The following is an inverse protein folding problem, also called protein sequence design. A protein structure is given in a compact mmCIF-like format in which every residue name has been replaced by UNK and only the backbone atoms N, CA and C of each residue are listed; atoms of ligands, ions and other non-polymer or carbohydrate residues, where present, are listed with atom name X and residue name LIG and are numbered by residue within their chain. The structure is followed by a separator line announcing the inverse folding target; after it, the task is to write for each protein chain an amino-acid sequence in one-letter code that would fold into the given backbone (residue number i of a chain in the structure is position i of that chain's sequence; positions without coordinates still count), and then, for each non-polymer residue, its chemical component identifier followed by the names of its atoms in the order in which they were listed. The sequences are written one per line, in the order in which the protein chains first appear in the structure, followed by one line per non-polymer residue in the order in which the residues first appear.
data_IF_559984669655
#
_entry.id   IF_559984669655
#
_cell.length_a   1.000
_cell.length_b   1.000
_cell.length_c   1.000
_cell.angle_alpha   90.00
_cell.angle_beta   90.00
_cell.angle_gamma   90.00
#
_symmetry.space_group_name_H-M   'P 1'
#
loop_
_entity.id
_entity.type
_entity.pdbx_description
1 polymer ?
#
# COMPACT_ATOMS: atom_id res chain seq x y z
N UNK A 1 -6.75 2.95 -12.01
CA UNK A 1 -7.99 1.89 -12.25
C UNK A 1 -8.92 1.40 -11.18
N UNK A 2 -8.78 2.43 -9.97
CA UNK A 2 -9.33 2.14 -8.55
C UNK A 2 -11.07 1.87 -9.14
N UNK A 3 -11.65 2.53 -9.83
CA UNK A 3 -13.22 2.39 -10.12
C UNK A 3 -13.28 0.50 -10.75
N UNK A 4 -12.42 -0.07 -11.07
CA UNK A 4 -12.51 -0.87 -12.02
C UNK A 4 -12.31 -1.70 -10.90
N UNK A 5 -11.24 -2.37 -10.12
CA UNK A 5 -10.40 -3.19 -8.71
C UNK A 5 -11.21 -3.03 -7.51
N UNK A 6 -11.83 -1.72 -6.95
CA UNK A 6 -12.47 -1.89 -6.08
C UNK A 6 -13.70 -1.96 -5.32
N UNK A 7 -14.84 -2.25 -6.87
CA UNK A 7 -15.98 -2.54 -7.27
C UNK A 7 -15.99 -3.97 -6.73
N UNK A 8 -14.98 -5.05 -8.30
CA UNK A 8 -14.52 -6.04 -7.87
C UNK A 8 -14.09 -6.67 -6.80
N UNK A 9 -13.59 -6.08 -6.15
CA UNK A 9 -12.67 -6.75 -4.52
C UNK A 9 -14.25 -6.87 -4.04
N UNK A 10 -14.84 -5.65 -3.80
CA UNK A 10 -15.73 -5.53 -2.72
C UNK A 10 -17.09 -6.85 -2.92
N UNK A 11 -17.41 -6.76 -3.99
CA UNK A 11 -18.20 -7.74 -4.33
C UNK A 11 -17.48 -9.39 -4.05
N UNK A 12 -16.16 -9.65 -4.60
CA UNK A 12 -15.81 -10.67 -4.27
C UNK A 12 -15.56 -11.26 -2.54
N UNK A 13 -16.12 -9.67 -2.22
CA UNK A 13 -15.44 -10.16 -0.18
C UNK A 13 -16.84 -10.31 0.24
N UNK A 14 -17.97 -9.27 -0.30
CA UNK A 14 -19.40 -10.25 -0.36
C UNK A 14 -19.88 -11.47 -0.26
N UNK A 15 -19.34 -11.74 -1.95
CA UNK A 15 -19.68 -13.45 -1.62
C UNK A 15 -19.21 -13.83 -0.88
N UNK A 16 -17.87 -13.68 -0.40
CA UNK A 16 -17.64 -14.62 1.23
C UNK A 16 -17.87 -14.12 2.10
N UNK A 17 -18.72 -13.47 2.71
CA UNK A 17 -19.81 -12.87 3.38
C UNK A 17 -19.46 -12.17 4.46
N UNK A 18 -18.23 -10.83 3.88
CA UNK A 18 -18.63 -9.96 4.33
C UNK A 18 -18.78 -8.62 4.21
N UNK A 19 -19.37 -8.57 5.02
CA UNK A 19 -20.54 -6.94 4.53
C UNK A 19 -19.85 -5.62 4.40
N UNK A 20 -20.22 -4.72 3.84
CA UNK A 20 -19.55 -3.16 3.49
C UNK A 20 -19.64 -2.69 4.82
N UNK A 21 -20.35 -2.56 5.43
CA UNK A 21 -19.88 -2.36 6.85
C UNK A 21 -19.06 -2.17 7.76
N UNK A 22 -18.45 -3.85 7.58
CA UNK A 22 -17.15 -4.48 8.31
C UNK A 22 -16.16 -3.71 7.20
N UNK A 23 -16.14 -3.83 6.05
CA UNK A 23 -15.11 -2.60 5.18
C UNK A 23 -14.32 -1.44 5.31
N UNK A 24 -13.89 -1.07 6.14
CA UNK A 24 -12.81 0.11 5.80
C UNK A 24 -12.14 0.25 4.07
N UNK A 25 -12.08 1.22 3.90
CA UNK A 25 -10.83 1.79 2.47
C UNK A 25 -9.99 2.87 3.43
N UNK A 26 -8.91 2.65 3.65
CA UNK A 26 -7.57 3.62 3.84
C UNK A 26 -7.11 3.47 2.74
N UNK A 27 -6.92 4.98 2.48
CA UNK A 27 -6.15 6.05 1.50
C UNK A 27 -4.90 6.02 2.62
N UNK A 28 -3.94 5.45 1.21
CA UNK A 28 -2.50 5.03 2.14
C UNK A 28 -1.34 6.44 1.48
N UNK A 29 -1.87 7.63 1.83
CA UNK A 29 -1.50 8.46 1.34
C UNK A 29 0.13 9.17 1.89
N UNK A 30 0.84 7.79 2.90
CA UNK A 30 2.13 8.29 3.30
C UNK A 30 2.17 9.85 4.25
N UNK A 31 3.10 10.41 3.65
CA UNK A 31 3.19 12.08 3.90
C UNK A 31 2.69 13.07 3.30
N UNK A 32 1.80 12.66 2.68
CA UNK A 32 1.02 13.46 1.70
C UNK A 32 0.12 14.43 2.42
N UNK A 33 -0.69 15.19 1.88
CA UNK A 33 -1.61 16.02 2.55
C UNK A 33 -2.97 15.42 2.59
N UNK A 34 -3.93 15.68 3.27
CA UNK A 34 -4.88 14.89 3.06
C UNK A 34 -5.89 15.15 2.54
N UNK A 35 -6.82 14.16 2.07
CA UNK A 35 -7.58 14.59 0.52
C UNK A 35 -8.99 14.99 1.84
N UNK A 36 -9.43 16.03 0.84
CA UNK A 36 -11.13 16.35 1.17
C UNK A 36 -11.90 15.86 1.24
N UNK A 37 -13.31 15.70 1.36
CA UNK A 37 -14.53 14.90 1.28
C UNK A 37 -14.99 15.09 -0.35
N UNK A 38 -14.83 15.79 -0.50
CA UNK A 38 -15.34 16.52 -2.28
C UNK A 38 -13.84 15.55 -3.34
N UNK A 39 -12.99 15.77 -2.93
CA UNK A 39 -11.72 15.19 -3.55
C UNK A 39 -11.59 13.15 -3.52
N UNK A 40 -12.20 13.03 -2.23
CA UNK A 40 -12.24 11.42 -1.83
C UNK A 40 -13.62 11.37 -2.91
N UNK A 41 -14.54 11.67 -2.55
CA UNK A 41 -15.78 11.36 -3.79
C UNK A 41 -15.67 11.70 -5.15
N UNK A 42 -14.92 12.36 -5.51
CA UNK A 42 -14.20 12.81 -7.27
C UNK A 42 -13.27 11.38 -7.54
N UNK A 43 -12.67 11.02 -6.16
CA UNK A 43 -11.61 9.60 -6.64
C UNK A 43 -12.05 8.43 -6.68
N UNK A 44 -13.18 8.03 -5.53
CA UNK A 44 -13.46 6.73 -5.54
C UNK A 44 -15.26 6.80 -6.27
N UNK A 45 -15.46 8.30 -6.28
CA UNK A 45 -17.12 8.17 -7.08
C UNK A 45 -18.10 7.92 -5.98
N UNK A 46 -19.23 8.51 -6.02
CA UNK A 46 -20.31 8.75 -4.91
C UNK A 46 -20.55 6.81 -4.60
N UNK A 47 -20.87 6.18 -5.59
CA UNK A 47 -21.67 4.75 -5.57
C UNK A 47 -20.04 3.90 -4.49
N UNK A 48 -19.21 3.94 -4.28
CA UNK A 48 -18.22 3.55 -3.28
C UNK A 48 -18.38 4.52 -2.15
N UNK A 49 -18.26 5.64 -2.23
CA UNK A 49 -18.22 6.22 -0.75
C UNK A 49 -19.69 6.11 -0.25
N UNK A 50 -20.69 5.56 -0.61
CA UNK A 50 -21.69 5.14 0.01
C UNK A 50 -22.10 4.04 0.42
N UNK A 51 -21.53 3.42 -0.09
CA UNK A 51 -21.03 1.26 0.11
C UNK A 51 -20.34 1.68 1.00
N UNK A 52 -18.97 1.85 1.35
CA UNK A 52 -18.11 1.44 2.42
C UNK A 52 -17.39 3.31 3.06
N UNK A 53 -16.85 2.79 4.26
CA UNK A 53 -16.22 4.23 4.64
C UNK A 53 -14.93 3.82 4.00
N UNK A 54 -14.26 5.24 3.94
CA UNK A 54 -13.90 5.61 3.11
C UNK A 54 -12.50 6.35 4.00
N UNK A 55 -11.36 6.40 4.41
CA UNK A 55 -10.64 6.90 5.56
C UNK A 55 -9.40 7.72 5.03
N UNK A 56 -8.72 8.69 5.27
CA UNK A 56 -7.39 9.10 4.84
C UNK A 56 -6.44 8.37 5.98
N UNK A 57 -4.90 8.21 5.72
CA UNK A 57 -4.34 7.92 6.65
C UNK A 57 -4.02 9.53 7.24
N UNK A 58 -3.95 9.83 8.44
CA UNK A 58 -3.59 10.83 8.93
C UNK A 58 -2.61 11.08 9.79
N UNK A 59 -0.90 10.66 8.91
CA UNK A 59 -0.25 10.48 9.88
C UNK A 59 0.59 11.80 10.22
N UNK A 60 -0.19 12.82 10.14
CA UNK A 60 0.33 13.71 11.33
C UNK A 60 -0.68 13.73 12.42
N UNK A 61 -1.41 13.31 12.36
CA UNK A 61 -2.41 12.93 14.22
C UNK A 61 -1.29 11.72 14.67
N UNK A 62 -0.52 12.10 15.56
CA UNK A 62 0.18 10.80 16.31
C UNK A 62 -0.60 9.93 17.52
N UNK A 63 -1.75 10.32 17.90
CA UNK A 63 -2.56 9.56 18.16
C UNK A 63 -3.59 8.34 17.16
N UNK A 64 -3.41 8.57 15.96
CA UNK A 64 -3.74 8.16 15.32
C UNK A 64 -2.85 6.98 14.53
N UNK A 65 -1.92 7.11 14.96
CA UNK A 65 -0.93 5.77 14.93
C UNK A 65 -0.05 5.05 16.54
N UNK A 66 0.04 3.65 15.65
CA UNK A 66 0.46 2.99 17.07
C UNK A 66 1.98 2.77 16.80
N UNK A 67 2.77 2.28 17.64
CA UNK A 67 3.91 1.89 17.62
C UNK A 67 4.07 -0.27 17.60
N UNK A 68 4.63 -0.53 16.78
CA UNK A 68 4.64 -1.92 16.88
C UNK A 68 6.25 -2.33 17.03
N UNK A 69 6.62 -1.69 17.80
CA UNK A 69 8.38 -2.12 17.67
C UNK A 69 8.97 -1.86 16.36
N UNK A 70 10.37 -2.33 16.02
CA UNK A 70 11.56 -2.03 15.18
C UNK A 70 11.77 -3.12 14.59
N UNK A 71 12.19 -2.80 13.07
CA UNK A 71 12.56 -4.05 12.69
C UNK A 71 14.43 -4.47 12.69
N UNK A 72 15.01 -5.36 12.25
CA UNK A 72 16.03 -5.48 12.26
C UNK A 72 17.28 -4.67 12.37
N UNK A 73 16.91 -3.93 11.63
CA UNK A 73 17.97 -2.71 11.02
C UNK A 73 17.31 -1.72 12.39
N UNK A 74 16.77 -1.67 12.78
CA UNK A 74 16.14 -0.38 13.72
C UNK A 74 15.26 0.68 13.55
N UNK A 75 14.85 0.38 12.25
CA UNK A 75 13.90 0.95 11.82
C UNK A 75 12.80 1.10 12.96
N UNK A 76 12.21 2.00 13.82
CA UNK A 76 11.01 1.99 14.36
C UNK A 76 9.46 2.12 13.09
N UNK A 77 8.69 0.94 13.62
CA UNK A 77 7.48 0.55 12.79
C UNK A 77 6.40 1.43 13.76
N UNK A 78 5.68 2.18 12.98
CA UNK A 78 4.98 3.18 13.40
C UNK A 78 3.64 3.37 12.59
N UNK A 79 2.11 2.89 12.05
CA UNK A 79 1.53 2.69 11.80
C UNK A 79 0.00 3.31 11.77
N UNK A 80 -0.74 3.38 10.82
CA UNK A 80 -2.22 3.63 11.55
C UNK A 80 -3.32 2.74 11.78
N UNK A 81 -3.99 3.10 12.86
CA UNK A 81 -4.58 2.28 14.30
C UNK A 81 -5.42 1.34 13.93
N UNK A 82 -5.88 2.01 12.52
CA UNK A 82 -7.72 1.32 12.02
C UNK A 82 -7.11 -0.08 11.20
N UNK A 83 -5.27 0.31 10.18
CA UNK A 83 -4.75 -0.79 9.87
C UNK A 83 -4.42 -1.95 10.70
N UNK A 84 -3.92 -2.03 12.06
CA UNK A 84 -3.28 -2.80 13.05
C UNK A 84 -4.37 -3.27 13.88
N UNK A 85 -5.72 -2.32 14.14
CA UNK A 85 -6.82 -3.07 14.57
C UNK A 85 -7.81 -4.08 13.59
N UNK A 86 -7.74 -3.84 12.28
CA UNK A 86 -8.14 -4.71 11.19
C UNK A 86 -8.01 -6.33 11.31
N UNK A 87 -8.88 -7.33 11.54
CA UNK A 87 -8.83 -8.79 11.63
C UNK A 87 -8.18 -9.25 10.26
N UNK A 88 -8.05 -8.41 9.08
CA UNK A 88 -7.82 -8.68 7.61
C UNK A 88 -7.48 -7.56 7.10
N UNK A 89 -5.52 -7.39 6.64
CA UNK A 89 -5.09 -6.15 5.75
C UNK A 89 -4.92 -6.37 4.36
N UNK A 90 -5.66 -6.21 3.40
CA UNK A 90 -5.86 -5.89 2.03
C UNK A 90 -5.05 -4.85 1.34
N UNK A 91 -3.81 -4.96 0.53
CA UNK A 91 -3.23 -3.59 -0.11
C UNK A 91 -3.62 -3.48 -1.15
N UNK A 92 -4.44 -2.35 -1.96
CA UNK A 92 -4.34 -2.69 -3.32
C UNK A 92 -3.61 -1.56 -3.91
N UNK A 93 -3.23 -1.62 -4.82
CA UNK A 93 -2.19 -0.33 -5.70
C UNK A 93 -1.45 -1.08 -7.26
N UNK A 94 -0.73 -0.66 -7.46
CA UNK A 94 0.05 -0.26 -9.10
C UNK A 94 1.16 -0.95 -8.31
N UNK A 95 2.14 -1.87 -9.80
CA UNK A 95 3.46 -2.09 -9.67
C UNK A 95 3.85 -1.29 -11.06
N UNK A 96 4.47 -0.64 -10.98
CA UNK A 96 5.39 0.36 -11.68
C UNK A 96 7.16 0.59 -11.06
N UNK A 97 7.04 1.42 -12.03
CA UNK A 97 8.84 1.78 -11.78
C UNK A 97 8.91 2.60 -10.87
N UNK A 98 9.96 2.25 -10.02
CA UNK A 98 9.57 3.72 -8.79
C UNK A 98 11.44 3.79 -8.35
N UNK A 99 11.72 4.91 -7.97
CA UNK A 99 13.13 5.22 -8.62
C UNK A 99 13.59 5.14 -7.36
N UNK A 100 13.25 4.96 -6.12
CA UNK A 100 14.10 4.40 -4.17
C UNK A 100 13.79 3.17 -3.77
N UNK A 101 11.94 2.52 -4.80
CA UNK A 101 12.05 1.20 -4.36
C UNK A 101 11.87 0.16 -4.98
N UNK A 102 12.60 0.17 -6.67
CA UNK A 102 12.50 -0.30 -7.48
C UNK A 102 11.46 -0.21 -8.60
N UNK A 103 10.13 -1.09 -7.69
CA UNK A 103 8.95 -0.73 -7.97
C UNK A 103 7.85 -0.26 -6.93
N UNK A 104 6.41 0.67 -7.46
CA UNK A 104 5.44 0.44 -6.54
C UNK A 104 4.58 -1.02 -5.88
N UNK A 105 3.73 -1.03 -5.60
CA UNK A 105 2.68 -2.21 -4.81
C UNK A 105 3.93 -3.23 -4.45
N UNK A 106 2.80 -3.82 -3.82
CA UNK A 106 3.40 -4.73 -2.67
C UNK A 106 3.27 -4.23 -1.17
N UNK A 107 4.38 -4.12 -0.48
CA UNK A 107 4.25 -4.00 0.60
C UNK A 107 4.57 -2.33 1.13
N UNK A 108 4.53 -1.27 -0.37
CA UNK A 108 4.58 0.05 -0.62
C UNK A 108 3.09 0.40 -0.37
N UNK A 109 2.39 -0.26 -0.62
CA UNK A 109 1.41 0.20 0.46
C UNK A 109 0.89 0.86 2.02
N UNK A 110 1.29 -0.24 2.52
CA UNK A 110 2.10 0.00 3.97
C UNK A 110 3.07 0.68 4.51
N UNK A 111 4.26 0.61 3.47
CA UNK A 111 5.30 1.75 3.75
C UNK A 111 5.93 2.31 2.64
N UNK A 112 5.85 3.22 2.32
CA UNK A 112 5.28 4.77 3.17
C UNK A 112 3.84 4.28 3.48
N UNK A 113 2.80 3.84 2.71
CA UNK A 113 1.71 4.62 2.77
C UNK A 113 0.68 4.50 3.70
N UNK A 114 0.83 4.00 5.21
CA UNK A 114 -0.08 3.97 6.07
C UNK A 114 1.43 4.08 7.35
N UNK A 115 2.18 4.04 7.14
CA UNK A 115 3.43 5.05 8.07
C UNK A 115 3.74 6.16 9.05
N UNK A 116 4.00 6.13 10.20
CA UNK A 116 4.14 7.81 10.46
C UNK A 116 5.64 7.87 9.40
N UNK A 117 5.91 9.28 9.55
CA UNK A 117 6.55 10.18 9.12
C UNK A 117 8.24 10.23 9.47
N UNK A 118 8.68 9.50 10.61
CA UNK A 118 10.04 9.05 11.12
C UNK A 118 10.11 7.84 10.79
N UNK A 119 9.13 6.31 10.54
CA UNK A 119 9.18 5.39 9.68
C UNK A 119 9.70 5.16 8.11
N UNK A 120 9.12 6.10 7.86
CA UNK A 120 9.02 7.21 6.27
C UNK A 120 10.25 7.42 6.13
N UNK A 121 10.74 8.17 6.90
CA UNK A 121 12.13 8.73 7.09
C UNK A 121 13.19 7.77 6.87
N UNK A 122 13.48 7.24 7.70
CA UNK A 122 14.16 6.66 8.17
C UNK A 122 14.45 5.22 6.82
N UNK A 123 13.39 4.47 6.08
CA UNK A 123 13.70 3.98 5.27
C UNK A 123 14.05 4.49 4.20
N UNK A 124 13.47 5.41 3.85
CA UNK A 124 14.06 6.58 2.53
C UNK A 124 15.44 6.72 2.71
N UNK A 125 16.17 7.17 3.47
CA UNK A 125 17.80 7.59 4.00
C UNK A 125 18.48 5.96 3.49
N UNK A 126 17.65 4.77 3.43
CA UNK A 126 18.12 3.43 2.92
C UNK A 126 18.33 3.29 1.62
N UNK A 127 17.32 4.46 1.08
CA UNK A 127 17.23 4.64 -0.78
C UNK A 127 18.59 4.93 -1.05
N UNK A 128 19.09 6.10 -0.67
CA UNK A 128 20.29 7.34 -0.73
C UNK A 128 20.74 7.04 -0.56
N UNK A 129 21.67 6.43 0.61
CA UNK A 129 22.85 5.88 1.23
C UNK A 129 23.59 5.28 0.11
N UNK A 130 23.05 4.39 -0.91
CA UNK A 130 23.70 4.41 -2.21
C UNK A 130 23.86 5.68 -3.09
N UNK A 131 25.39 5.35 -3.42
CA UNK A 131 25.38 6.44 -4.60
C UNK A 131 25.44 6.13 -6.34
N UNK A 132 24.68 5.01 -6.29
CA UNK A 132 23.85 4.92 -7.61
C UNK A 132 22.46 4.36 -7.78
N UNK A 133 21.72 5.18 -8.39
CA UNK A 133 20.56 5.98 -8.64
C UNK A 133 19.94 4.56 -9.77
N UNK A 134 20.37 4.44 -9.99
CA UNK A 134 20.55 3.62 -11.60
C UNK A 134 20.39 2.30 -11.44
N UNK A 135 20.82 1.15 -10.34
CA UNK A 135 20.87 -0.20 -9.51
C UNK A 135 19.76 -0.16 -8.63
N UNK A 136 19.29 1.16 -8.22
CA UNK A 136 17.99 0.87 -7.29
C UNK A 136 16.92 0.86 -7.58
N UNK A 137 16.89 1.97 -9.22
CA UNK A 137 15.21 1.57 -9.94
C UNK A 137 15.31 0.56 -10.58
N UNK A 138 13.71 -0.19 -10.66
CA UNK A 138 13.43 -1.87 -11.78
C UNK A 138 14.37 -2.55 -10.57
N UNK A 139 15.23 -2.39 -9.74
CA UNK A 139 15.60 -3.53 -8.65
C UNK A 139 14.61 -3.78 -7.65
N UNK A 140 13.88 -4.88 -7.81
CA UNK A 140 12.91 -5.63 -6.45
C UNK A 140 13.18 -6.16 -5.43
N UNK A 141 14.59 -6.02 -5.02
CA UNK A 141 15.32 -6.28 -3.57
C UNK A 141 15.99 -5.82 -3.44
N UNK A 142 16.04 -4.33 -3.75
CA UNK A 142 16.88 -3.15 -3.13
C UNK A 142 16.77 -3.09 -2.02
N UNK A 143 17.95 -2.80 -0.89
CA UNK A 143 17.62 -2.58 0.38
C UNK A 143 16.44 -1.96 0.97
N UNK A 144 15.88 -0.32 0.24
CA UNK A 144 14.73 -0.10 0.90
C UNK A 144 13.26 -0.65 0.60
N UNK A 145 13.36 -1.67 -0.58
CA UNK A 145 12.45 -2.58 -0.65
C UNK A 145 12.50 -3.99 0.39
N UNK A 146 13.21 -4.32 0.78
CA UNK A 146 13.50 -5.27 2.25
C UNK A 146 13.02 -4.81 2.77
N UNK A 147 13.44 -3.80 3.34
CA UNK A 147 13.33 -3.43 4.49
C UNK A 147 11.25 -2.42 4.39
N UNK A 148 10.92 -1.60 3.50
CA UNK A 148 9.68 -2.25 3.17
C UNK A 148 8.89 -2.95 3.30
N UNK A 149 9.14 -4.12 3.12
CA UNK A 149 8.63 -5.64 3.02
C UNK A 149 8.24 -6.17 4.95
N UNK A 150 9.88 -5.81 5.09
CA UNK A 150 10.04 -5.79 6.55
C UNK A 150 8.97 -5.20 7.87
N UNK A 151 8.74 -4.16 7.40
CA UNK A 151 7.67 -3.09 8.20
C UNK A 151 5.89 -3.49 7.22
N UNK A 152 5.93 -4.23 6.38
CA UNK A 152 4.77 -4.36 6.04
C UNK A 152 4.72 -6.15 6.55
N UNK A 153 5.44 -6.80 7.17
CA UNK A 153 5.04 -8.02 7.91
C UNK A 153 4.77 -7.70 8.94
N UNK A 154 5.54 -6.95 10.23
CA UNK A 154 5.33 -6.41 11.16
C UNK A 154 3.43 -5.45 11.60
N UNK A 155 3.22 -4.81 10.44
CA UNK A 155 2.31 -4.33 9.92
C UNK A 155 0.78 -5.26 9.84
N UNK A 156 1.17 -6.79 9.74
CA UNK A 156 -0.15 -7.13 9.39
C UNK A 156 -0.04 -7.72 8.06
N UNK A 157 0.56 -7.20 7.19
CA UNK A 157 -0.30 -6.91 5.73
C UNK A 157 -0.42 -8.50 5.32
N UNK A 158 -1.71 -8.99 5.15
CA UNK A 158 -1.98 -10.19 4.51
C UNK A 158 -2.15 -10.65 3.45
N UNK A 159 -2.60 -10.03 2.23
CA UNK A 159 -3.13 -9.79 1.09
C UNK A 159 -2.58 -8.93 -0.02
N UNK A 160 -2.42 -9.06 -0.94
CA UNK A 160 -2.36 -7.65 -2.56
C UNK A 160 -3.30 -7.85 -3.00
N UNK A 161 -3.92 -7.03 -4.00
CA UNK A 161 -4.17 -6.69 -5.50
C UNK A 161 -3.34 -5.72 -5.57
N UNK A 162 -2.45 -6.08 -6.67
CA UNK A 162 -1.53 -4.85 -7.43
C UNK A 162 -1.89 -5.40 -8.60
N UNK A 163 -2.50 -4.39 -9.77
CA UNK A 163 -2.21 -3.72 -11.27
C UNK A 163 -0.85 -3.71 -11.85
N UNK A 164 -0.54 -4.37 -13.42
CA UNK A 164 0.64 -3.62 -13.25
C UNK A 164 -0.16 -3.05 -15.31
N UNK A 165 0.04 -1.93 -15.18
CA UNK A 165 -0.41 -0.80 -16.38
C UNK A 165 0.59 -0.91 -17.22
N UNK A 166 0.19 -0.97 -18.63
CA UNK A 166 1.23 -0.49 -19.69
C UNK A 166 1.29 0.97 -19.73
N UNK A 167 2.64 1.69 -20.74
CA UNK A 167 2.64 3.04 -21.03
C UNK A 167 1.19 4.08 -21.39
N UNK A 168 0.48 3.11 -21.60
CA UNK A 168 -0.97 4.08 -22.21
C UNK A 168 -2.06 4.04 -20.39
N UNK A 169 -1.59 3.32 -19.59
CA UNK A 169 -2.49 3.25 -18.28
C UNK A 169 -3.37 1.99 -18.21
N UNK A 170 -3.39 1.37 -19.18
CA UNK A 170 -4.07 0.10 -19.46
C UNK A 170 -3.93 -1.05 -18.19
N UNK A 171 -4.91 -1.70 -17.53
CA UNK A 171 -4.08 -2.89 -17.06
C UNK A 171 -3.86 -3.69 -17.99
N UNK A 172 -2.34 -4.26 -17.84
CA UNK A 172 -2.14 -5.20 -18.90
C UNK A 172 -2.64 -6.93 -17.85
N UNK A 173 -1.78 -6.70 -16.30
CA UNK A 173 -1.85 -7.96 -15.34
C UNK A 173 -2.94 -7.38 -14.22
N UNK A 174 -3.38 -8.50 -13.58
CA UNK A 174 -3.48 -8.47 -12.17
C UNK A 174 -2.96 -9.48 -11.48
N UNK A 175 -1.90 -9.27 -10.59
CA UNK A 175 -1.23 -10.37 -9.68
C UNK A 175 -2.01 -10.09 -8.11
N UNK A 176 -2.34 -11.22 -7.28
CA UNK A 176 -2.98 -11.13 -6.15
C UNK A 176 -2.09 -12.43 -4.97
N UNK A 177 -1.93 -12.08 -4.03
CA UNK A 177 -2.03 -13.13 -3.08
C UNK A 177 -0.94 -12.49 -1.72
N UNK A 178 0.08 -13.48 -1.58
CA UNK A 178 1.27 -13.11 -0.68
C UNK A 178 1.81 -12.04 -1.24
N UNK A 179 2.21 -11.00 -0.23
CA UNK A 179 2.44 -9.38 -0.42
C UNK A 179 4.13 -9.08 -1.67
N UNK A 180 4.78 -10.45 -1.18
CA UNK A 180 6.04 -10.51 -1.44
C UNK A 180 6.05 -11.35 -2.74
N UNK A 181 5.26 -12.69 -2.65
CA UNK A 181 5.31 -13.38 -4.21
C UNK A 181 4.37 -12.42 -4.88
N UNK A 182 3.17 -12.11 -4.98
CA UNK A 182 2.34 -11.66 -6.09
C UNK A 182 3.27 -10.62 -6.59
N UNK A 183 3.75 -9.69 -5.62
CA UNK A 183 4.67 -8.88 -6.22
C UNK A 183 6.03 -8.63 -6.93
N UNK A 184 6.24 -9.87 -6.49
CA UNK A 184 7.76 -10.50 -7.65
C UNK A 184 7.27 -11.52 -8.66
N UNK A 185 5.47 -11.67 -9.00
CA UNK A 185 5.34 -12.25 -9.93
C UNK A 185 5.35 -11.83 -11.55
N UNK A 186 6.73 -12.37 -11.96
CA UNK A 186 7.20 -12.18 -12.67
C UNK A 186 6.64 -12.50 -14.44
N UNK A 187 5.74 -13.31 -14.20
CA UNK A 187 4.64 -13.96 -15.28
C UNK A 187 4.58 -12.65 -15.95
N UNK A 188 5.37 -12.73 -17.58
CA UNK A 188 4.34 -11.91 -18.91
C UNK A 188 3.38 -12.42 -18.63
N UNK A 189 2.13 -11.49 -19.28
CA UNK A 189 1.08 -12.18 -20.16
C UNK A 189 1.87 -12.76 -21.29
N UNK A 190 1.35 -14.21 -21.14
CA UNK A 190 1.90 -15.01 -22.12
C UNK A 190 0.66 -14.79 -23.74
#
# INVERSE_FOLDING_TARGET
PRERILPALLDGLNESGILDRDITVLIALGTHRYMSKEEIEHCFGKRLTERVTILNHEWKAKANLVYLGSTPRGIPVSINKIAHEADYLIGVGSIVPHSLAGYGGGAKIVQPGICSWETTGKTHLLAVERNDFLEVAGNPENEARLEMEEVARIAGLNFVVNVVLNGKGRIVKVVSGDPVKAHRDKRRPG
#
